data_IF_009452650231
#
_entry.id   IF_009452650231
#
_cell.length_a   1.000
_cell.length_b   1.000
_cell.length_c   1.000
_cell.angle_alpha   90.00
_cell.angle_beta   90.00
_cell.angle_gamma   90.00
#
_symmetry.space_group_name_H-M   'P 1'
#
loop_
_entity.id
_entity.type
_entity.pdbx_description
1 polymer ?
#
# COMPACT_ATOMS: atom_id res chain seq x y z
N UNK A 1 -57.17 -23.83 23.52
CA UNK A 1 -55.66 -23.19 23.49
C UNK A 1 -54.85 -22.92 22.04
N UNK A 2 -54.85 -21.60 21.86
CA UNK A 2 -54.35 -20.86 20.88
C UNK A 2 -53.39 -21.49 20.13
N UNK A 3 -53.39 -21.58 18.52
CA UNK A 3 -51.98 -22.19 18.01
C UNK A 3 -51.29 -20.87 17.56
N UNK A 4 -49.99 -20.42 18.69
CA UNK A 4 -49.40 -19.42 17.90
C UNK A 4 -48.51 -19.88 16.81
N UNK A 5 -49.13 -19.31 15.30
CA UNK A 5 -48.52 -19.40 14.11
C UNK A 5 -47.77 -17.90 14.20
N UNK A 6 -47.51 -18.18 13.22
CA UNK A 6 -46.40 -16.90 12.79
C UNK A 6 -46.04 -16.52 11.39
N UNK A 7 -47.12 -15.58 10.79
CA UNK A 7 -46.02 -15.66 9.31
C UNK A 7 -45.20 -15.07 8.98
N UNK A 8 -44.45 -15.51 7.70
CA UNK A 8 -42.92 -15.54 7.31
C UNK A 8 -43.14 -14.12 6.83
N UNK A 9 -42.72 -12.97 6.92
CA UNK A 9 -42.57 -12.17 6.10
C UNK A 9 -41.88 -11.54 5.12
N UNK A 10 -41.15 -12.56 4.40
CA UNK A 10 -40.36 -12.40 3.24
C UNK A 10 -42.24 -13.18 2.13
N UNK A 11 -42.49 -14.03 2.52
CA UNK A 11 -43.28 -15.13 1.68
C UNK A 11 -45.02 -15.09 2.26
N UNK A 12 -45.36 -14.57 3.13
CA UNK A 12 -46.65 -14.41 4.10
C UNK A 12 -47.23 -16.34 4.64
N UNK A 13 -46.32 -17.22 4.45
CA UNK A 13 -46.31 -18.38 4.86
C UNK A 13 -46.57 -18.90 6.32
N UNK A 14 -47.41 -19.36 6.65
CA UNK A 14 -47.36 -19.41 8.17
C UNK A 14 -46.68 -20.50 9.28
N UNK A 15 -45.70 -20.43 10.09
CA UNK A 15 -45.07 -21.36 10.25
C UNK A 15 -45.29 -21.66 12.34
N UNK A 16 -45.13 -23.00 12.90
CA UNK A 16 -45.33 -22.87 13.97
C UNK A 16 -44.40 -21.89 14.70
N UNK A 17 -44.64 -21.14 16.02
CA UNK A 17 -44.00 -20.13 16.44
C UNK A 17 -42.55 -20.49 17.31
N UNK A 18 -42.33 -22.19 17.13
CA UNK A 18 -41.11 -22.35 17.54
C UNK A 18 -40.43 -22.66 16.07
N UNK A 19 -40.77 -22.59 15.03
CA UNK A 19 -39.93 -22.64 13.61
C UNK A 19 -38.67 -21.40 13.45
N UNK A 20 -37.53 -22.19 13.75
CA UNK A 20 -36.52 -20.88 13.47
C UNK A 20 -36.24 -20.28 12.30
N UNK A 21 -36.50 -21.30 10.90
CA UNK A 21 -36.99 -20.81 9.45
C UNK A 21 -37.95 -21.16 8.67
N UNK A 22 -38.20 -20.10 8.29
CA UNK A 22 -39.67 -20.09 7.10
C UNK A 22 -39.62 -21.51 6.81
N UNK A 23 -40.82 -22.63 6.44
CA UNK A 23 -41.17 -23.77 6.02
C UNK A 23 -40.86 -23.75 4.18
N UNK A 24 -41.20 -22.72 4.16
CA UNK A 24 -41.39 -22.06 2.66
C UNK A 24 -40.02 -21.24 1.65
N UNK A 25 -39.74 -20.20 2.40
CA UNK A 25 -38.75 -19.88 1.86
C UNK A 25 -37.34 -19.65 2.22
N UNK A 26 -36.85 -20.67 3.60
CA UNK A 26 -35.99 -20.41 3.96
C UNK A 26 -35.07 -19.65 4.91
N UNK A 27 -36.12 -18.54 4.89
CA UNK A 27 -35.76 -17.41 6.21
C UNK A 27 -35.59 -17.44 7.12
N UNK A 28 -34.86 -16.99 7.79
CA UNK A 28 -34.24 -17.32 9.84
C UNK A 28 -35.41 -16.32 9.89
N UNK A 29 -36.57 -16.68 10.92
CA UNK A 29 -37.89 -15.67 11.31
C UNK A 29 -36.99 -15.11 12.44
N UNK A 30 -36.15 -15.42 13.18
CA UNK A 30 -35.76 -14.75 14.27
C UNK A 30 -34.74 -13.85 14.51
N UNK A 31 -33.81 -13.21 13.63
CA UNK A 31 -33.49 -12.43 12.73
C UNK A 31 -34.54 -11.18 12.20
N UNK A 32 -35.59 -11.33 11.73
CA UNK A 32 -36.82 -10.62 11.30
C UNK A 32 -37.38 -10.37 12.34
N UNK A 33 -37.66 -10.87 13.11
CA UNK A 33 -38.59 -10.74 14.22
C UNK A 33 -37.80 -9.53 15.19
N UNK A 34 -36.55 -10.22 16.01
CA UNK A 34 -36.04 -8.71 16.60
C UNK A 34 -35.95 -7.49 15.51
N UNK A 35 -36.14 -7.50 14.57
CA UNK A 35 -36.06 -6.16 13.51
C UNK A 35 -37.38 -5.07 13.88
N UNK A 36 -38.87 -6.01 14.10
CA UNK A 36 -40.07 -5.42 13.95
C UNK A 36 -39.68 -5.33 15.20
N UNK A 37 -39.42 -5.59 16.76
CA UNK A 37 -39.45 -5.66 17.82
C UNK A 37 -38.92 -3.97 18.15
N UNK A 38 -37.57 -4.56 17.49
CA UNK A 38 -36.83 -2.87 17.58
C UNK A 38 -37.76 -1.49 16.77
N UNK A 39 -38.45 -1.69 15.46
CA UNK A 39 -39.12 -0.78 15.05
C UNK A 39 -40.49 -0.45 15.97
N UNK A 40 -41.34 -1.08 16.58
CA UNK A 40 -42.51 -0.71 17.40
C UNK A 40 -41.64 -0.38 19.04
N UNK A 41 -40.68 -0.12 19.43
CA UNK A 41 -39.90 0.26 20.47
C UNK A 41 -39.53 1.52 20.02
N UNK A 42 -39.28 2.20 18.67
CA UNK A 42 -38.45 3.61 18.31
C UNK A 42 -39.77 4.28 17.83
N UNK A 43 -41.05 4.23 17.91
CA UNK A 43 -42.17 4.69 17.46
C UNK A 43 -43.27 4.60 18.98
N UNK A 44 -42.99 4.30 20.26
CA UNK A 44 -43.05 4.96 21.45
C UNK A 44 -42.57 5.58 21.79
N UNK A 45 -43.49 7.07 21.04
CA UNK A 45 -42.53 8.23 21.96
C UNK A 45 -43.39 8.27 23.42
N UNK A 46 -42.44 8.17 24.73
CA UNK A 46 -42.64 7.51 25.88
C UNK A 46 -42.75 9.35 25.95
N UNK A 47 -44.21 9.71 26.62
CA UNK A 47 -44.34 10.78 27.09
C UNK A 47 -43.50 11.46 28.14
N UNK A 48 -43.52 12.86 28.02
CA UNK A 48 -42.58 13.48 29.41
C UNK A 48 -42.89 12.66 30.63
N UNK A 49 -42.29 12.76 31.50
CA UNK A 49 -42.75 11.82 32.59
C UNK A 49 -43.21 13.06 33.35
N UNK A 50 -44.50 13.57 33.28
CA UNK A 50 -45.13 14.05 34.35
C UNK A 50 -44.89 13.52 35.78
N UNK A 51 -44.49 14.85 36.55
CA UNK A 51 -43.51 14.70 37.85
C UNK A 51 -44.56 13.99 38.22
N UNK A 52 -44.79 12.37 38.53
CA UNK A 52 -45.29 11.50 39.84
C UNK A 52 -44.44 11.67 40.84
N UNK A 53 -44.87 12.59 41.78
CA UNK A 53 -44.44 12.44 43.23
C UNK A 53 -44.38 11.17 43.67
N UNK A 54 -42.87 10.90 44.38
CA UNK A 54 -42.15 9.42 44.36
C UNK A 54 -43.21 8.82 45.55
N UNK A 55 -44.23 8.45 45.16
CA UNK A 55 -45.14 7.27 46.01
C UNK A 55 -44.21 5.83 46.46
N UNK A 56 -44.02 6.29 47.80
CA UNK A 56 -43.69 5.34 48.70
C UNK A 56 -43.87 3.91 48.22
N UNK A 57 -42.92 2.92 47.78
CA UNK A 57 -43.64 1.34 47.50
C UNK A 57 -44.15 0.69 48.48
N UNK A 58 -45.89 0.52 48.33
CA UNK A 58 -46.25 -0.12 49.49
C UNK A 58 -45.92 -1.40 49.41
N UNK A 59 -45.20 -1.66 50.36
CA UNK A 59 -44.60 -3.10 50.43
C UNK A 59 -45.56 -3.94 51.44
N UNK A 60 -46.10 -4.62 50.92
CA UNK A 60 -46.79 -5.44 51.99
C UNK A 60 -46.16 -6.50 52.31
N UNK A 61 -44.97 -7.04 51.51
CA UNK A 61 -43.78 -8.02 51.48
C UNK A 61 -42.70 -7.46 51.96
N UNK A 62 -42.03 -8.46 52.71
CA UNK A 62 -40.49 -8.32 53.23
C UNK A 62 -40.07 -9.05 51.27
N UNK A 63 -38.59 -8.22 51.26
CA UNK A 63 -38.77 -8.52 49.92
C UNK A 63 -36.97 -9.61 50.19
N UNK A 64 -36.53 -9.55 51.57
CA UNK A 64 -35.80 -10.54 52.08
C UNK A 64 -36.13 -11.96 51.98
N UNK A 65 -37.81 -12.08 52.74
CA UNK A 65 -37.88 -13.16 54.04
C UNK A 65 -39.08 -13.26 53.37
N UNK A 66 -40.10 -12.43 52.42
CA UNK A 66 -41.18 -12.97 52.23
C UNK A 66 -42.68 -12.89 53.23
N UNK A 67 -41.90 -12.42 54.29
CA UNK A 67 -43.13 -11.70 55.58
C UNK A 67 -43.55 -10.46 55.36
N UNK A 68 -45.22 -10.64 55.73
CA UNK A 68 -46.00 -9.65 55.47
C UNK A 68 -45.37 -8.44 56.76
N UNK A 69 -45.34 -7.31 56.18
CA UNK A 69 -44.89 -6.25 56.85
C UNK A 69 -46.07 -4.95 56.83
N UNK A 70 -46.15 -4.80 57.97
CA UNK A 70 -47.03 -3.08 58.28
C UNK A 70 -46.81 -1.98 57.22
N UNK A 71 -47.21 -1.46 56.24
CA UNK A 71 -46.72 -0.15 55.95
C UNK A 71 -45.83 0.67 56.16
N UNK A 72 -45.95 1.13 57.61
CA UNK A 72 -45.40 2.04 58.68
C UNK A 72 -44.19 1.70 59.18
N UNK A 73 -43.51 0.08 59.08
CA UNK A 73 -42.41 -0.37 59.74
C UNK A 73 -41.21 0.16 59.11
N UNK A 74 -40.30 0.56 59.19
CA UNK A 74 -38.68 0.86 59.09
C UNK A 74 -37.76 -0.03 58.75
N UNK A 75 -38.21 -1.42 59.18
CA UNK A 75 -37.62 -2.63 59.37
C UNK A 75 -38.65 -3.89 59.42
N UNK A 76 -37.71 -5.20 58.80
CA UNK A 76 -38.73 -6.19 58.81
C UNK A 76 -38.33 -6.95 60.05
N UNK A 77 -39.30 -6.83 61.06
CA UNK A 77 -39.70 -7.88 62.02
C UNK A 77 -38.86 -9.39 62.33
N UNK A 78 -39.00 -10.03 60.81
CA UNK A 78 -38.05 -11.37 61.26
C UNK A 78 -37.13 -11.07 60.90
N UNK A 79 -36.37 -10.65 59.60
CA UNK A 79 -35.27 -10.66 58.83
C UNK A 79 -34.16 -9.17 59.47
N UNK A 80 -34.53 -8.56 60.64
CA UNK A 80 -33.95 -7.16 60.38
C UNK A 80 -33.70 -6.41 59.29
N UNK A 81 -34.03 -6.39 58.36
CA UNK A 81 -33.92 -5.51 57.12
C UNK A 81 -34.54 -4.32 56.89
N UNK A 82 -33.61 -3.43 57.13
CA UNK A 82 -33.95 -1.62 56.98
C UNK A 82 -34.59 -1.45 55.46
N UNK A 83 -35.63 -1.28 55.77
CA UNK A 83 -36.13 -1.23 53.92
C UNK A 83 -35.40 0.17 53.22
N UNK A 84 -35.28 0.84 54.17
CA UNK A 84 -34.45 2.31 53.39
C UNK A 84 -33.07 1.63 53.03
N UNK A 85 -32.56 1.05 53.65
CA UNK A 85 -30.81 0.76 53.08
C UNK A 85 -30.77 -0.67 51.80
N UNK A 86 -32.11 -1.24 52.01
CA UNK A 86 -31.97 -2.22 51.23
C UNK A 86 -32.49 -1.30 49.77
N UNK A 87 -33.38 -0.01 49.92
CA UNK A 87 -33.96 0.39 48.47
C UNK A 87 -32.43 1.18 47.81
N UNK A 88 -31.47 2.02 49.30
CA UNK A 88 -30.83 2.60 48.78
C UNK A 88 -29.57 1.77 47.99
N UNK A 89 -29.79 0.24 48.41
CA UNK A 89 -28.86 -0.75 47.56
C UNK A 89 -29.25 -0.51 46.35
N UNK A 90 -30.70 -1.26 46.44
CA UNK A 90 -30.76 -1.74 45.28
C UNK A 90 -30.82 -0.55 43.85
N UNK A 91 -30.67 0.90 44.39
CA UNK A 91 -30.65 1.45 43.37
C UNK A 91 -29.20 2.13 42.72
N UNK A 92 -28.46 1.40 43.92
CA UNK A 92 -26.54 1.74 43.61
C UNK A 92 -26.89 0.48 42.83
N UNK A 93 -27.08 -0.63 42.80
CA UNK A 93 -27.06 -1.58 41.44
C UNK A 93 -27.65 -1.49 40.35
N UNK A 94 -28.64 -1.16 40.46
CA UNK A 94 -29.10 -0.60 39.08
C UNK A 94 -28.54 0.74 38.55
N UNK A 95 -27.71 1.49 39.32
CA UNK A 95 -27.10 2.58 38.63
C UNK A 95 -25.71 2.14 38.18
N UNK A 96 -24.72 1.09 39.22
CA UNK A 96 -23.89 0.29 38.33
C UNK A 96 -24.39 -0.41 37.24
N UNK A 97 -25.38 -1.18 36.91
CA UNK A 97 -25.58 -1.96 35.96
C UNK A 97 -26.10 -0.74 35.14
N UNK A 98 -26.41 0.03 35.15
CA UNK A 98 -26.45 1.14 33.74
C UNK A 98 -25.11 2.17 33.68
N UNK A 99 -24.55 2.12 34.44
CA UNK A 99 -23.04 2.81 34.08
C UNK A 99 -22.31 1.82 33.05
N UNK A 100 -22.02 0.79 33.82
CA UNK A 100 -21.60 -0.36 33.17
C UNK A 100 -21.99 -0.90 31.32
N UNK A 101 -23.25 -0.79 31.14
CA UNK A 101 -24.02 -0.70 29.85
C UNK A 101 -23.78 0.59 29.03
N UNK A 102 -23.76 1.66 30.01
CA UNK A 102 -23.38 2.39 29.42
C UNK A 102 -21.46 2.51 28.77
N UNK A 103 -21.34 2.17 29.62
CA UNK A 103 -19.34 2.23 29.36
C UNK A 103 -19.36 0.71 28.33
N UNK A 104 -19.95 0.48 28.35
CA UNK A 104 -19.89 -1.32 26.80
C UNK A 104 -20.15 -0.60 25.84
N UNK A 105 -21.89 0.48 25.64
CA UNK A 105 -22.37 0.45 24.20
C UNK A 105 -21.37 2.11 23.81
N UNK A 106 -20.35 2.71 24.57
CA UNK A 106 -19.33 3.12 24.28
C UNK A 106 -18.15 2.32 23.98
N UNK A 107 -17.55 1.65 24.41
CA UNK A 107 -16.88 0.75 24.02
C UNK A 107 -17.11 0.09 22.44
N UNK A 108 -18.44 -0.48 22.72
CA UNK A 108 -18.70 -1.09 21.22
C UNK A 108 -18.87 -0.06 19.81
N UNK A 109 -19.39 1.41 20.20
CA UNK A 109 -19.43 2.62 19.27
C UNK A 109 -18.08 2.75 18.48
N UNK A 110 -17.09 2.97 19.54
CA UNK A 110 -15.74 3.41 19.57
C UNK A 110 -14.82 2.23 18.21
N UNK A 111 -15.27 0.65 18.55
CA UNK A 111 -15.00 -0.56 17.67
C UNK A 111 -15.44 0.06 16.66
N UNK A 112 -16.74 0.11 16.21
CA UNK A 112 -17.61 0.26 15.18
C UNK A 112 -16.67 1.59 14.40
N UNK A 113 -16.14 3.06 14.85
CA UNK A 113 -15.57 4.06 14.22
C UNK A 113 -13.90 2.82 13.70
N UNK A 114 -13.26 2.59 14.69
CA UNK A 114 -12.19 2.55 14.47
C UNK A 114 -11.83 1.23 13.07
N UNK A 115 -13.28 0.46 12.81
CA UNK A 115 -13.34 -0.81 11.94
C UNK A 115 -13.68 0.25 10.76
N UNK A 116 -14.78 1.28 11.07
CA UNK A 116 -14.76 2.18 9.76
C UNK A 116 -13.93 2.82 9.09
N UNK A 117 -12.70 3.48 9.99
CA UNK A 117 -11.66 3.72 9.42
C UNK A 117 -10.89 3.11 8.73
N UNK A 118 -10.52 1.49 9.57
CA UNK A 118 -9.67 0.62 8.82
C UNK A 118 -10.00 0.11 7.19
N UNK A 119 -11.05 0.32 7.07
CA UNK A 119 -11.88 -0.02 5.51
C UNK A 119 -12.03 1.24 4.86
N UNK A 120 -11.75 2.52 5.66
CA UNK A 120 -11.44 3.69 4.31
C UNK A 120 -10.37 3.84 4.02
N UNK A 121 -9.50 3.45 5.52
CA UNK A 121 -7.92 3.26 5.15
C UNK A 121 -7.41 1.70 4.35
N UNK A 122 -7.72 0.82 3.70
CA UNK A 122 -7.84 -0.12 2.87
C UNK A 122 -8.28 0.26 1.34
N UNK A 123 -9.46 1.04 1.60
CA UNK A 123 -10.36 1.46 0.22
C UNK A 123 -8.99 2.32 -0.23
N UNK A 124 -8.63 3.69 0.22
CA UNK A 124 -8.00 4.17 -0.18
C UNK A 124 -6.48 3.62 -0.52
N UNK A 125 -6.01 2.82 0.22
CA UNK A 125 -4.30 1.61 -0.31
C UNK A 125 -4.69 1.08 -1.71
N UNK A 126 -5.71 0.62 -1.68
CA UNK A 126 -6.21 -0.25 -3.28
C UNK A 126 -6.89 1.06 -4.35
N UNK A 127 -6.77 2.15 -3.55
CA UNK A 127 -6.98 3.41 -5.04
C UNK A 127 -5.76 3.36 -5.26
N UNK A 128 -5.00 4.13 -4.69
CA UNK A 128 -3.40 4.28 -4.70
C UNK A 128 -2.32 2.72 -5.62
N UNK A 129 -2.47 1.67 -5.12
CA UNK A 129 -2.11 0.07 -6.05
C UNK A 129 -2.77 0.39 -7.52
N UNK A 130 -4.01 0.96 -7.19
CA UNK A 130 -4.41 0.74 -8.75
C UNK A 130 -4.10 2.23 -10.02
N UNK A 131 -3.62 3.40 -9.32
CA UNK A 131 -2.77 4.41 -9.32
C UNK A 131 -1.79 3.81 -9.87
N UNK A 132 -0.79 3.66 -8.95
CA UNK A 132 0.03 3.13 -9.84
C UNK A 132 0.46 2.10 -10.51
N UNK A 133 0.06 0.90 -10.12
CA UNK A 133 -0.43 0.15 -11.69
C UNK A 133 -0.58 0.82 -12.98
N UNK A 134 -1.56 1.94 -13.06
CA UNK A 134 -1.86 2.53 -14.27
C UNK A 134 -0.20 3.23 -15.02
N UNK A 135 0.09 4.19 -13.71
CA UNK A 135 1.50 4.67 -13.88
C UNK A 135 2.72 3.95 -14.41
N UNK A 136 2.86 2.65 -13.93
CA UNK A 136 3.28 1.34 -14.33
C UNK A 136 3.22 1.07 -16.19
N UNK A 137 1.68 0.71 -16.35
CA UNK A 137 1.49 0.53 -17.72
C UNK A 137 1.68 2.08 -18.56
N UNK A 138 1.85 2.54 -18.20
CA UNK A 138 1.60 4.23 -18.97
C UNK A 138 3.24 3.78 -19.53
N UNK A 139 4.40 4.15 -18.35
CA UNK A 139 5.97 3.98 -18.20
C UNK A 139 6.57 2.80 -19.31
N UNK A 140 5.61 1.96 -19.15
CA UNK A 140 6.16 0.38 -20.00
C UNK A 140 5.95 0.83 -21.39
N UNK A 141 4.71 1.34 -21.50
CA UNK A 141 4.27 1.80 -23.09
C UNK A 141 5.26 2.85 -23.49
N UNK A 142 5.80 3.99 -23.16
CA UNK A 142 6.32 4.42 -23.63
C UNK A 142 8.25 4.14 -23.65
N UNK A 143 8.38 3.00 -22.32
CA UNK A 143 10.08 2.62 -22.98
C UNK A 143 9.67 1.11 -24.22
N UNK A 144 8.59 0.88 -24.37
CA UNK A 144 8.19 -0.28 -25.61
C UNK A 144 8.52 0.74 -26.66
N UNK A 145 7.26 2.30 -26.76
CA UNK A 145 7.60 2.87 -27.87
C UNK A 145 8.87 3.49 -28.10
N UNK A 146 9.97 3.76 -27.45
CA UNK A 146 11.24 4.17 -27.13
C UNK A 146 12.33 3.66 -27.60
N UNK A 147 11.49 2.07 -27.17
CA UNK A 147 12.47 1.34 -27.91
C UNK A 147 12.41 0.44 -29.31
N UNK A 148 11.03 0.55 -29.78
CA UNK A 148 10.75 0.66 -31.21
C UNK A 148 11.57 1.48 -32.19
N UNK A 149 11.36 2.84 -31.54
CA UNK A 149 12.08 4.07 -32.23
C UNK A 149 12.97 3.72 -32.85
N UNK A 150 14.08 3.26 -31.38
CA UNK A 150 15.62 3.18 -31.73
C UNK A 150 15.80 2.01 -32.27
N UNK A 151 15.10 0.96 -32.45
CA UNK A 151 15.21 -0.14 -33.19
C UNK A 151 14.95 -0.01 -34.88
N UNK A 152 13.68 0.98 -34.93
CA UNK A 152 13.74 1.59 -36.61
C UNK A 152 14.45 2.66 -36.87
N UNK A 153 15.03 3.24 -35.83
CA UNK A 153 16.12 4.46 -36.30
C UNK A 153 17.81 3.56 -36.34
N UNK A 154 17.77 2.28 -35.73
CA UNK A 154 19.17 1.52 -36.04
C UNK A 154 19.22 0.95 -37.32
N UNK A 155 17.92 0.22 -37.72
CA UNK A 155 17.51 -0.56 -38.98
C UNK A 155 18.10 0.56 -40.19
N UNK A 156 17.34 1.49 -39.96
CA UNK A 156 17.47 3.14 -40.93
C UNK A 156 19.20 3.10 -41.32
N UNK A 157 19.57 3.38 -39.91
CA UNK A 157 21.56 3.91 -40.42
C UNK A 157 22.26 2.27 -40.70
N UNK A 158 21.81 1.35 -40.35
CA UNK A 158 22.27 -0.17 -41.18
C UNK A 158 21.95 0.13 -42.42
N UNK A 159 20.50 0.52 -43.00
CA UNK A 159 19.94 0.81 -44.46
C UNK A 159 21.29 1.70 -45.54
N UNK A 160 21.57 3.03 -44.75
CA UNK A 160 22.01 4.17 -45.06
C UNK A 160 23.84 3.47 -45.06
N UNK A 161 24.49 3.03 -44.34
CA UNK A 161 25.54 2.20 -44.30
C UNK A 161 25.35 1.38 -45.71
N UNK A 162 24.32 0.27 -45.37
CA UNK A 162 24.65 -1.01 -46.59
C UNK A 162 24.45 -0.04 -47.84
N UNK A 163 23.97 1.08 -48.43
CA UNK A 163 23.94 2.11 -49.21
C UNK A 163 24.97 2.14 -49.90
N UNK A 164 26.00 3.35 -48.80
CA UNK A 164 27.27 3.61 -48.72
C UNK A 164 28.47 2.74 -49.20
N UNK A 165 28.22 1.54 -48.78
CA UNK A 165 29.12 0.62 -48.77
C UNK A 165 28.94 -0.26 -50.24
N UNK A 166 27.84 0.03 -50.62
CA UNK A 166 27.80 -0.60 -52.81
C UNK A 166 27.88 0.66 -53.22
N UNK A 167 27.84 1.79 -52.91
CA UNK A 167 28.33 3.37 -53.05
C UNK A 167 29.68 3.38 -53.92
N UNK A 168 30.57 2.74 -52.50
CA UNK A 168 31.94 3.16 -52.58
C UNK A 168 32.74 1.55 -53.19
N UNK A 169 31.34 0.38 -53.05
CA UNK A 169 31.86 -0.24 -54.18
C UNK A 169 32.10 -0.71 -55.52
N UNK A 170 30.64 0.08 -56.10
CA UNK A 170 30.89 0.54 -57.55
C UNK A 170 31.74 1.58 -57.88
N UNK A 171 32.16 3.06 -57.13
CA UNK A 171 33.27 3.72 -57.26
C UNK A 171 34.53 3.23 -57.53
N UNK A 172 34.81 2.22 -56.22
CA UNK A 172 36.17 1.31 -56.31
C UNK A 172 36.19 0.59 -58.12
N UNK A 173 35.02 -0.20 -58.55
CA UNK A 173 35.29 -1.24 -59.61
C UNK A 173 35.26 -0.37 -60.94
N UNK A 174 34.95 1.29 -60.81
CA UNK A 174 34.89 2.22 -61.21
C UNK A 174 36.08 2.76 -62.35
N UNK A 175 36.61 2.91 -61.01
CA UNK A 175 38.42 3.36 -60.38
C UNK A 175 39.61 2.10 -61.08
N UNK A 176 38.75 1.02 -61.00
CA UNK A 176 39.61 -0.35 -61.76
C UNK A 176 39.58 -0.24 -62.67
N UNK A 177 38.42 0.21 -63.36
CA UNK A 177 38.32 -0.23 -64.92
C UNK A 177 38.45 0.69 -65.78
N UNK A 178 38.89 2.23 -65.21
CA UNK A 178 39.42 3.09 -65.73
C UNK A 178 41.16 3.27 -65.47
N UNK A 179 41.43 2.22 -64.73
CA UNK A 179 42.77 1.86 -64.86
C UNK A 179 43.21 1.06 -65.26
N UNK A 180 42.45 -0.34 -66.16
CA UNK A 180 42.75 -0.98 -67.02
C UNK A 180 42.88 -0.43 -68.29
N UNK A 181 42.11 0.59 -68.80
CA UNK A 181 41.34 1.17 -69.80
C UNK A 181 42.79 2.13 -70.53
N UNK A 182 43.50 2.74 -69.10
CA UNK A 182 44.60 3.54 -69.56
C UNK A 182 45.91 2.48 -70.05
N UNK A 183 45.91 1.29 -68.74
CA UNK A 183 47.06 0.34 -69.34
C UNK A 183 47.03 0.27 -70.51
N UNK A 184 45.93 -0.17 -71.08
CA UNK A 184 45.39 -0.62 -72.52
C UNK A 184 46.08 0.23 -73.56
N UNK A 185 45.44 1.79 -73.33
CA UNK A 185 45.89 2.71 -74.61
C UNK A 185 47.20 2.46 -74.05
N UNK A 186 48.10 2.70 -72.64
CA UNK A 186 49.56 2.98 -72.86
C UNK A 186 49.83 1.58 -73.72
N UNK A 187 49.62 0.78 -73.21
CA UNK A 187 49.88 -0.53 -74.27
C UNK A 187 50.16 -0.27 -75.65
N UNK A 188 48.69 0.28 -75.74
CA UNK A 188 48.73 0.07 -77.37
C UNK A 188 49.49 1.93 -78.44
N UNK A 189 49.82 2.85 -77.16
CA UNK A 189 50.35 3.92 -77.27
C UNK A 189 52.57 3.49 -77.69
N UNK A 190 52.07 2.57 -77.11
CA UNK A 190 53.54 1.95 -76.32
C UNK A 190 53.95 0.81 -78.06
N UNK A 191 52.93 0.79 -78.41
CA UNK A 191 52.83 -0.40 -79.82
C UNK A 191 52.85 0.53 -80.91
N UNK A 192 52.08 1.71 -80.48
CA UNK A 192 52.22 2.65 -81.91
C UNK A 192 53.16 3.40 -82.22
N UNK A 193 54.06 3.73 -80.72
CA UNK A 193 55.71 4.19 -80.60
C UNK A 193 56.46 3.35 -81.37
N UNK A 194 56.67 2.05 -80.98
CA UNK A 194 57.48 1.22 -81.63
C UNK A 194 57.71 1.04 -82.92
N UNK A 195 55.72 1.01 -83.93
CA UNK A 195 55.49 1.01 -85.09
C UNK A 195 56.31 2.41 -85.83
N UNK A 196 55.67 3.51 -85.25
CA UNK A 196 56.15 4.69 -85.49
C UNK A 196 57.93 5.19 -85.49
N UNK A 197 58.53 4.02 -84.76
CA UNK A 197 60.22 4.07 -84.85
C UNK A 197 60.33 3.09 -86.15
N UNK A 198 59.64 2.03 -86.05
CA UNK A 198 60.00 0.75 -87.50
C UNK A 198 59.83 1.49 -88.72
N UNK A 199 58.37 2.29 -88.59
CA UNK A 199 58.36 3.44 -89.70
C UNK A 199 59.27 4.65 -90.17
N UNK A 200 60.18 5.18 -89.34
CA UNK A 200 60.57 6.15 -89.12
C UNK A 200 62.21 5.29 -89.63
N UNK A 201 62.56 4.47 -89.36
CA UNK A 201 63.89 3.83 -89.48
C UNK A 201 63.92 2.71 -91.20
N UNK A 202 62.62 3.07 -92.08
CA UNK A 202 62.24 2.70 -93.21
C UNK A 202 62.11 4.01 -94.03
N UNK A 203 61.85 5.14 -93.52
CA UNK A 203 61.55 6.15 -94.17
C UNK A 203 62.82 7.23 -94.31
N UNK A 204 63.73 7.51 -93.69
CA UNK A 204 65.29 7.75 -93.93
C UNK A 204 66.51 7.66 -94.87
N UNK A 205 65.57 7.00 -96.03
CA UNK A 205 66.27 6.73 -97.35
C UNK A 205 65.89 6.06 -98.50
N UNK A 206 64.62 7.24 -99.02
CA UNK A 206 64.70 7.85 -100.25
C UNK A 206 64.17 9.31 -100.72
N UNK A 207 64.80 10.20 -101.39
CA UNK A 207 64.58 11.59 -102.05
C UNK A 207 63.93 12.32 -100.95
N UNK A 208 64.75 13.36 -100.82
CA UNK A 208 65.68 14.61 -102.06
C UNK A 208 65.03 14.93 -103.36
N UNK A 209 64.59 15.78 -103.69
CA UNK A 209 64.69 17.05 -104.64
C UNK A 209 63.46 16.57 -105.63
N UNK A 210 62.67 17.93 -106.43
CA UNK A 210 61.77 18.23 -107.33
C UNK A 210 60.50 18.48 -107.12
N UNK A 211 59.66 19.71 -107.67
CA UNK A 211 60.08 20.58 -107.99
C UNK A 211 58.49 20.83 -108.39
N UNK A 212 58.87 22.27 -108.17
CA UNK A 212 57.52 23.38 -108.09
C UNK A 212 57.68 23.64 -109.86
N UNK A 213 56.48 23.98 -109.88
CA UNK A 213 55.60 24.61 -111.16
C UNK A 213 53.94 23.86 -111.48
N UNK A 214 53.34 24.37 -110.81
CA UNK A 214 51.67 24.19 -111.17
C UNK A 214 50.58 24.65 -110.15
N UNK A 215 51.22 26.22 -109.98
CA UNK A 215 50.81 27.46 -109.25
C UNK A 215 49.77 28.25 -110.02
N UNK A 216 48.36 27.71 -110.42
CA UNK A 216 47.79 28.85 -110.44
C UNK A 216 46.81 28.00 -111.00
N UNK A 217 46.54 26.32 -111.40
CA UNK A 217 45.34 26.22 -111.49
C UNK A 217 44.68 25.09 -109.89
N UNK A 218 45.83 24.89 -109.34
CA UNK A 218 45.73 24.40 -108.11
C UNK A 218 45.49 24.98 -106.90
N UNK A 219 44.95 26.58 -107.20
CA UNK A 219 44.93 27.52 -106.32
C UNK A 219 43.01 27.57 -106.48
N UNK A 220 42.83 27.35 -107.71
CA UNK A 220 41.00 27.37 -108.16
C UNK A 220 40.65 26.31 -107.40
N UNK A 221 41.01 24.85 -107.60
CA UNK A 221 40.98 23.57 -107.33
C UNK A 221 40.73 23.65 -105.56
N UNK A 222 42.14 24.33 -104.96
CA UNK A 222 42.19 24.60 -103.79
C UNK A 222 41.23 25.63 -102.41
N UNK A 223 41.33 26.21 -103.49
CA UNK A 223 39.94 27.46 -103.36
C UNK A 223 38.58 26.81 -103.42
N UNK A 224 38.35 26.06 -104.17
CA UNK A 224 36.96 25.46 -104.32
C UNK A 224 36.84 24.68 -102.88
N UNK A 225 37.65 23.48 -102.89
CA UNK A 225 38.13 22.95 -102.01
C UNK A 225 37.66 23.19 -100.51
N UNK A 226 38.63 24.83 -100.16
CA UNK A 226 38.23 25.75 -99.38
C UNK A 226 37.27 26.02 -98.71
N UNK A 227 36.47 26.50 -99.73
CA UNK A 227 34.96 26.64 -99.83
C UNK A 227 34.59 25.86 -99.81
N UNK A 228 34.15 24.65 -100.10
CA UNK A 228 33.28 23.16 -99.62
C UNK A 228 33.86 22.89 -98.31
N UNK A 229 35.33 22.91 -97.74
CA UNK A 229 35.06 22.45 -96.37
C UNK A 229 34.98 23.70 -95.44
N UNK A 230 34.81 25.25 -95.91
CA UNK A 230 34.51 25.87 -95.40
C UNK A 230 32.56 26.07 -94.83
N UNK A 231 32.00 25.23 -96.32
CA UNK A 231 30.97 25.22 -95.91
C UNK A 231 30.12 24.35 -95.10
N UNK A 232 30.87 23.04 -95.24
CA UNK A 232 31.02 22.22 -94.41
C UNK A 232 31.21 22.63 -93.14
N UNK A 233 31.88 22.85 -92.77
CA UNK A 233 32.44 23.56 -91.04
C UNK A 233 31.39 25.05 -90.92
N UNK A 234 30.37 25.78 -91.78
CA UNK A 234 29.74 26.48 -91.31
C UNK A 234 28.12 25.81 -91.16
N UNK A 235 28.02 24.11 -91.50
CA UNK A 235 27.14 23.54 -91.15
C UNK A 235 27.50 23.02 -90.07
N UNK A 236 28.93 22.65 -89.67
CA UNK A 236 29.04 22.04 -88.69
C UNK A 236 28.88 22.59 -87.31
N UNK A 237 29.08 24.23 -87.52
CA UNK A 237 28.97 24.92 -86.57
C UNK A 237 27.46 25.60 -86.31
N UNK A 238 27.01 25.04 -86.94
CA UNK A 238 25.04 25.65 -87.37
C UNK A 238 24.95 24.53 -86.36
N UNK A 239 25.01 23.38 -86.10
CA UNK A 239 24.95 21.89 -85.32
C UNK A 239 25.22 22.49 -84.50
N UNK A 240 26.42 22.40 -83.59
CA UNK A 240 27.27 22.75 -82.39
C UNK A 240 26.61 24.08 -81.69
N UNK A 241 26.31 24.96 -82.38
CA UNK A 241 25.29 26.27 -81.95
C UNK A 241 23.78 25.63 -81.53
N UNK A 242 23.02 24.82 -82.56
CA UNK A 242 22.18 24.58 -81.52
C UNK A 242 22.27 23.24 -80.52
N UNK A 243 23.22 22.37 -80.94
CA UNK A 243 23.57 21.65 -79.39
C UNK A 243 24.19 22.49 -77.89
N UNK A 244 24.84 23.33 -78.14
CA UNK A 244 25.09 24.64 -77.47
C UNK A 244 23.75 25.06 -76.22
N UNK A 245 22.96 25.57 -77.46
CA UNK A 245 21.39 26.02 -77.07
C UNK A 245 21.10 25.28 -76.35
N UNK A 246 21.06 23.60 -76.74
CA UNK A 246 20.39 22.61 -75.82
C UNK A 246 20.72 22.32 -74.57
N UNK A 247 21.88 22.52 -74.88
CA UNK A 247 23.05 22.21 -73.49
C UNK A 247 22.26 23.38 -72.39
N UNK A 248 22.35 24.18 -72.97
CA UNK A 248 22.41 25.82 -71.81
C UNK A 248 20.85 25.51 -71.33
N UNK A 249 19.84 25.45 -72.20
CA UNK A 249 18.47 25.03 -72.18
C UNK A 249 18.25 24.10 -70.87
N UNK A 250 19.45 23.23 -70.80
CA UNK A 250 19.06 22.12 -70.25
C UNK A 250 19.97 22.14 -68.54
N UNK A 251 20.90 23.08 -68.80
CA UNK A 251 21.53 23.79 -67.68
C UNK A 251 21.13 24.91 -66.30
N UNK A 252 20.09 25.66 -67.24
CA UNK A 252 19.32 26.28 -66.67
C UNK A 252 17.87 26.00 -65.77
N UNK A 253 17.52 24.81 -66.56
CA UNK A 253 16.29 23.84 -65.83
C UNK A 253 17.26 23.47 -64.70
N UNK A 254 18.34 22.54 -64.89
CA UNK A 254 18.62 21.59 -63.81
C UNK A 254 19.05 22.94 -62.37
N UNK A 255 19.72 24.05 -62.93
CA UNK A 255 19.94 25.05 -61.94
C UNK A 255 18.69 25.45 -60.90
N UNK A 256 17.56 25.64 -61.78
CA UNK A 256 16.04 26.02 -61.20
C UNK A 256 15.56 25.23 -60.27
N UNK A 257 16.04 23.65 -60.76
CA UNK A 257 15.46 22.64 -59.86
C UNK A 257 16.34 22.46 -58.53
N UNK A 258 17.42 22.91 -58.81
CA UNK A 258 18.20 23.17 -57.77
C UNK A 258 18.29 24.24 -56.59
N UNK A 259 17.71 25.42 -57.54
CA UNK A 259 17.37 26.71 -56.36
C UNK A 259 15.87 25.42 -55.50
N UNK A 260 15.00 25.57 -56.18
CA UNK A 260 13.94 24.65 -55.63
C UNK A 260 14.02 23.92 -54.47
N UNK A 261 15.25 23.10 -54.59
CA UNK A 261 15.33 21.91 -53.18
C UNK A 261 16.05 23.10 -52.56
N UNK A 262 17.31 24.01 -52.57
CA UNK A 262 17.49 24.72 -51.59
C UNK A 262 16.08 25.46 -50.83
N UNK A 263 15.29 26.19 -51.66
CA UNK A 263 14.50 26.94 -50.78
C UNK A 263 13.40 26.03 -49.71
N UNK A 264 12.94 24.90 -50.65
CA UNK A 264 12.06 23.18 -49.82
C UNK A 264 13.31 23.25 -48.55
N UNK A 265 14.67 23.00 -48.27
CA UNK A 265 15.89 22.39 -46.95
C UNK A 265 15.89 23.86 -46.18
N UNK A 266 15.26 25.42 -46.91
CA UNK A 266 15.70 26.45 -46.06
C UNK A 266 14.01 26.62 -45.23
N UNK A 267 12.74 26.24 -45.59
CA UNK A 267 11.74 26.31 -44.98
C UNK A 267 11.63 25.17 -44.14
N UNK A 268 11.83 23.73 -44.14
CA UNK A 268 12.67 22.55 -43.22
C UNK A 268 13.26 22.94 -42.36
N UNK A 269 14.17 23.80 -42.70
CA UNK A 269 15.42 24.56 -41.34
C UNK A 269 14.49 25.85 -40.53
N UNK A 270 13.45 26.11 -40.51
CA UNK A 270 13.10 27.19 -40.04
C UNK A 270 11.92 26.25 -39.42
N UNK A 271 11.26 25.64 -39.48
CA UNK A 271 10.41 24.60 -39.41
C UNK A 271 11.04 23.83 -38.34
N UNK A 272 11.87 23.30 -38.38
CA UNK A 272 12.98 22.22 -37.43
C UNK A 272 13.37 23.49 -36.49
N UNK A 273 13.73 24.97 -36.70
CA UNK A 273 14.12 25.37 -35.57
C UNK A 273 13.04 26.23 -34.84
N UNK A 274 11.91 26.50 -35.00
CA UNK A 274 10.84 26.56 -34.24
C UNK A 274 10.41 25.41 -33.63
N UNK A 275 10.26 24.21 -34.03
CA UNK A 275 10.42 22.51 -32.95
C UNK A 275 10.96 23.09 -32.02
N UNK A 276 11.94 23.25 -32.34
CA UNK A 276 13.88 22.93 -31.53
C UNK A 276 13.18 24.16 -30.34
N UNK A 277 13.00 25.30 -30.40
CA UNK A 277 12.51 26.27 -28.98
C UNK A 277 11.17 25.79 -28.77
N UNK A 278 10.02 25.25 -29.38
CA UNK A 278 8.58 24.90 -28.63
C UNK A 278 9.37 23.70 -27.81
N UNK A 279 10.29 22.75 -27.94
CA UNK A 279 10.64 21.33 -27.01
C UNK A 279 11.32 22.51 -25.56
N UNK A 280 12.35 23.04 -26.46
CA UNK A 280 13.13 23.94 -25.07
C UNK A 280 12.02 24.24 -23.69
N UNK A 281 11.10 25.49 -24.51
CA UNK A 281 9.82 25.49 -23.35
C UNK A 281 9.21 24.44 -22.52
N UNK A 282 8.77 23.40 -23.40
CA UNK A 282 8.22 22.58 -22.91
C UNK A 282 9.14 21.49 -21.66
N UNK A 283 10.69 21.31 -21.71
CA UNK A 283 11.42 21.11 -20.91
C UNK A 283 11.55 21.70 -19.86
N UNK A 284 11.49 22.80 -20.44
CA UNK A 284 11.87 23.75 -19.24
C UNK A 284 10.22 23.85 -17.61
N UNK A 285 8.95 24.15 -18.83
CA UNK A 285 8.06 23.76 -17.92
C UNK A 285 7.84 22.58 -16.96
N UNK A 286 8.80 21.44 -17.83
CA UNK A 286 8.30 19.79 -17.05
C UNK A 286 9.97 20.22 -15.72
N UNK A 287 10.59 20.45 -16.33
CA UNK A 287 11.70 21.04 -14.91
C UNK A 287 10.81 21.69 -13.90
N UNK A 288 10.39 23.10 -14.13
CA UNK A 288 10.06 23.53 -13.04
C UNK A 288 8.73 22.49 -12.46
N UNK A 289 8.05 21.89 -12.88
CA UNK A 289 7.13 21.06 -12.59
C UNK A 289 7.84 19.73 -11.65
N UNK A 290 8.80 19.13 -11.87
CA UNK A 290 9.35 18.26 -11.12
C UNK A 290 9.83 19.05 -9.96
N UNK A 291 10.71 20.30 -10.33
CA UNK A 291 10.46 20.61 -8.86
C UNK A 291 9.52 21.32 -7.79
N UNK A 292 8.44 21.95 -8.02
CA UNK A 292 7.10 21.95 -7.67
C UNK A 292 6.77 20.44 -7.16
N UNK A 293 6.68 19.37 -7.50
CA UNK A 293 6.86 18.16 -6.64
C UNK A 293 7.51 17.57 -5.83
N UNK A 294 9.28 17.99 -6.16
CA UNK A 294 10.20 17.82 -5.12
C UNK A 294 9.70 18.83 -3.74
N UNK A 295 9.46 19.88 -3.86
CA UNK A 295 8.95 20.62 -2.64
C UNK A 295 7.91 19.94 -1.58
N UNK A 296 6.65 19.80 -2.60
CA UNK A 296 5.65 19.35 -2.39
C UNK A 296 5.82 17.81 -1.70
N UNK A 297 6.70 17.00 -1.84
CA UNK A 297 7.05 15.55 -1.51
C UNK A 297 8.06 16.02 -0.44
N UNK A 298 8.69 17.00 -0.34
CA UNK A 298 9.37 17.07 1.27
C UNK A 298 9.00 17.88 2.18
N UNK A 299 7.88 18.51 1.63
CA UNK A 299 6.46 19.30 2.76
C UNK A 299 5.97 18.27 3.78
N UNK A 300 5.61 17.16 2.94
CA UNK A 300 4.75 16.05 2.94
C UNK A 300 5.54 15.03 4.27
N UNK A 301 6.79 15.12 3.80
CA UNK A 301 7.55 14.13 4.27
C UNK A 301 7.73 14.96 5.85
N UNK A 302 8.38 16.13 6.27
CA UNK A 302 8.03 16.73 7.49
C UNK A 302 6.52 16.99 7.59
N UNK A 303 5.53 16.82 7.13
CA UNK A 303 4.33 16.96 8.38
C UNK A 303 4.16 15.40 8.66
N UNK A 304 4.59 14.68 8.36
CA UNK A 304 4.36 13.27 8.34
C UNK A 304 5.65 12.72 9.44
N UNK A 305 6.74 13.04 9.37
CA UNK A 305 7.59 13.43 10.72
C UNK A 305 7.38 14.22 11.83
N UNK A 306 6.51 15.31 11.77
CA UNK A 306 5.65 16.10 13.07
C UNK A 306 5.27 15.24 13.51
N UNK A 307 3.72 14.63 12.87
CA UNK A 307 2.78 13.75 13.42
C UNK A 307 3.50 12.44 14.07
N UNK A 308 4.31 11.71 13.57
CA UNK A 308 4.74 10.60 14.40
C UNK A 308 5.91 11.25 15.48
N UNK A 309 6.33 12.34 15.82
CA UNK A 309 6.81 12.91 16.74
C UNK A 309 6.30 13.20 18.13
N UNK A 310 4.67 13.94 17.62
CA UNK A 310 3.53 14.06 18.04
C UNK A 310 2.70 12.70 18.95
N UNK A 311 2.70 11.68 18.05
CA UNK A 311 2.33 10.72 18.83
C UNK A 311 3.49 9.65 19.66
N UNK A 312 4.82 10.10 19.34
CA UNK A 312 5.66 9.38 20.21
C UNK A 312 5.54 10.04 21.40
N UNK A 313 5.33 11.24 21.98
CA UNK A 313 5.42 11.89 23.14
C UNK A 313 3.99 11.55 23.59
N UNK A 314 2.75 11.47 23.17
CA UNK A 314 1.45 11.10 23.78
C UNK A 314 2.08 9.71 24.22
N UNK A 315 2.25 8.53 23.79
CA UNK A 315 2.96 7.32 24.79
C UNK A 315 3.54 7.81 25.49
N UNK A 316 4.93 8.89 25.34
CA UNK A 316 5.26 8.42 26.68
C UNK A 316 4.66 9.34 27.78
N UNK A 317 3.73 10.23 27.50
CA UNK A 317 3.07 10.77 28.73
C UNK A 317 1.92 9.59 29.55
N UNK A 318 1.12 8.99 28.40
CA UNK A 318 0.20 8.20 28.72
C UNK A 318 1.31 7.07 29.72
N UNK A 319 2.17 6.34 29.35
CA UNK A 319 3.18 5.45 30.41
C UNK A 319 3.79 6.33 31.74
N UNK A 320 4.25 7.52 31.58
CA UNK A 320 4.34 8.39 32.76
C UNK A 320 3.26 7.85 33.76
N UNK A 321 2.26 8.40 32.74
CA UNK A 321 1.01 8.28 34.06
C UNK A 321 0.41 6.75 34.76
N UNK A 322 0.36 6.29 33.88
CA UNK A 322 0.60 4.50 34.24
C UNK A 322 1.49 4.12 35.46
N UNK A 323 2.93 4.65 35.38
CA UNK A 323 3.38 4.18 36.19
C UNK A 323 3.45 4.86 37.49
N UNK A 324 2.79 6.12 37.40
CA UNK A 324 2.48 7.21 38.51
C UNK A 324 1.27 6.97 39.52
N UNK A 325 0.23 6.03 38.54
CA UNK A 325 -0.86 5.31 38.94
C UNK A 325 -0.23 3.89 39.65
N UNK A 326 0.35 3.48 39.35
CA UNK A 326 0.92 2.19 39.50
C UNK A 326 1.72 2.20 41.12
N UNK A 327 2.27 3.38 41.07
CA UNK A 327 3.28 3.64 42.25
C UNK A 327 2.30 3.97 43.52
N UNK A 328 1.28 5.01 42.88
CA UNK A 328 0.04 4.98 43.86
C UNK A 328 -0.90 4.13 44.84
N UNK A 329 -0.94 3.04 43.67
CA UNK A 329 -1.62 1.96 44.08
C UNK A 329 -0.93 1.61 45.19
N UNK A 330 -1.57 1.18 46.54
CA UNK A 330 -1.15 0.86 47.98
C UNK A 330 0.02 0.08 47.99
N UNK A 331 1.38 -0.10 48.94
CA UNK A 331 1.76 -1.12 49.20
C UNK A 331 1.31 -2.69 49.52
N UNK A 332 1.99 -3.15 49.05
CA UNK A 332 1.33 -4.73 49.33
C UNK A 332 1.78 -5.55 50.62
N UNK A 333 0.66 -5.60 50.76
CA UNK A 333 0.56 -5.98 52.44
C UNK A 333 2.04 -7.35 52.92
N UNK A 334 2.75 -6.92 53.68
CA UNK A 334 3.70 -7.77 54.16
C UNK A 334 3.38 -8.81 55.06
N UNK A 335 2.90 -9.79 54.34
CA UNK A 335 2.23 -10.72 54.88
C UNK A 335 2.91 -11.67 55.71
N UNK A 336 4.52 -11.86 55.34
CA UNK A 336 5.26 -12.19 56.06
C UNK A 336 5.17 -11.75 57.83
N UNK A 337 5.68 -10.10 57.99
CA UNK A 337 5.63 -9.74 59.53
C UNK A 337 4.54 -10.06 60.07
N UNK A 338 3.20 -9.63 59.31
CA UNK A 338 2.17 -10.18 59.72
C UNK A 338 1.95 -11.57 60.55
N UNK A 339 1.94 -12.83 60.02
CA UNK A 339 1.82 -14.18 60.11
C UNK A 339 2.82 -14.38 60.98
N UNK A 340 4.38 -13.92 60.85
CA UNK A 340 5.10 -14.46 61.86
C UNK A 340 4.87 -13.82 63.66
N UNK A 341 4.00 -12.87 64.02
CA UNK A 341 3.44 -12.38 65.18
C UNK A 341 2.70 -13.64 65.73
N UNK A 342 2.13 -14.69 64.82
CA UNK A 342 1.29 -15.51 65.14
C UNK A 342 2.24 -17.13 65.61
N UNK A 343 3.24 -17.42 64.88
CA UNK A 343 4.20 -18.45 64.53
C UNK A 343 3.80 -19.49 65.78
N UNK A 344 3.49 -20.68 66.16
CA UNK A 344 3.55 -21.39 67.16
C UNK A 344 1.26 -21.50 67.74
N UNK A 345 0.99 -20.21 66.99
CA UNK A 345 -0.48 -19.86 68.07
C UNK A 345 -1.44 -20.65 66.94
N UNK A 346 -2.47 -21.16 67.63
CA UNK A 346 -4.09 -21.32 66.88
C UNK A 346 -4.73 -20.43 66.00
N UNK A 347 -4.56 -20.95 64.90
CA UNK A 347 -5.31 -19.79 63.99
C UNK A 347 -6.70 -19.90 62.43
N UNK A 348 -7.27 -19.43 63.00
CA UNK A 348 -8.15 -19.78 61.66
C UNK A 348 -7.93 -19.88 60.14
N UNK A 349 -7.88 -21.05 59.61
CA UNK A 349 -7.73 -21.38 58.11
C UNK A 349 -8.69 -22.37 57.44
N UNK A 350 -8.82 -22.55 56.44
CA UNK A 350 -8.94 -22.84 55.09
C UNK A 350 -8.17 -23.63 54.22
N UNK A 351 -7.94 -24.91 55.17
CA UNK A 351 -6.63 -25.78 54.58
C UNK A 351 -6.97 -27.31 53.61
N UNK A 352 -8.94 -27.28 53.37
CA UNK A 352 -8.86 -28.35 52.95
C UNK A 352 -10.22 -28.00 52.05
N UNK A 353 -11.21 -27.25 52.28
CA UNK A 353 -12.55 -26.97 51.78
C UNK A 353 -12.15 -25.06 52.09
N UNK A 354 -12.16 -24.72 50.45
CA UNK A 354 -12.19 -22.86 50.33
C UNK A 354 -13.58 -22.47 50.98
N UNK A 355 -14.75 -23.31 51.90
CA UNK A 355 -15.63 -22.64 52.38
C UNK A 355 -15.54 -22.43 53.84
N UNK A 356 -14.40 -23.67 54.32
CA UNK A 356 -14.72 -23.82 55.76
C UNK A 356 -13.24 -23.15 56.39
N UNK A 357 -13.76 -22.86 57.54
CA UNK A 357 -12.69 -22.14 57.79
C UNK A 357 -12.33 -23.05 59.31
N UNK A 358 -11.07 -23.65 59.66
CA UNK A 358 -10.92 -24.49 60.20
C UNK A 358 -9.90 -24.45 61.27
N UNK A 359 -9.96 -24.88 62.86
CA UNK A 359 -8.30 -24.56 63.44
C UNK A 359 -6.91 -25.47 63.22
N UNK A 360 -6.00 -24.49 63.13
CA UNK A 360 -4.75 -25.07 62.68
C UNK A 360 -3.75 -24.49 63.61
N UNK A 361 -2.59 -24.91 63.68
CA UNK A 361 -1.46 -24.37 64.43
C UNK A 361 -0.74 -23.46 63.30
N UNK A 362 0.14 -22.31 63.49
CA UNK A 362 1.01 -21.68 62.33
C UNK A 362 2.47 -22.38 63.12
N UNK A 363 2.45 -23.40 62.01
CA UNK A 363 3.45 -24.18 62.15
C UNK A 363 5.39 -23.11 61.96
N UNK A 364 5.13 -22.32 61.35
CA UNK A 364 6.15 -21.85 60.24
C UNK A 364 6.21 -20.39 59.24
N UNK A 365 6.57 -19.46 59.55
CA UNK A 365 6.60 -18.61 58.42
C UNK A 365 7.93 -18.48 57.59
N UNK A 366 7.94 -18.52 56.42
CA UNK A 366 9.04 -18.02 55.80
C UNK A 366 8.79 -17.02 54.74
N UNK A 367 10.22 -16.42 54.26
CA UNK A 367 9.61 -15.24 53.03
C UNK A 367 8.66 -15.60 52.06
N UNK A 368 8.67 -16.66 51.56
CA UNK A 368 7.66 -17.40 49.99
C UNK A 368 6.97 -18.03 50.34
N UNK A 369 6.70 -19.27 52.09
CA UNK A 369 5.44 -19.62 52.02
C UNK A 369 5.40 -19.58 53.89
N UNK A 370 4.38 -20.41 54.25
CA UNK A 370 3.86 -20.09 55.46
C UNK A 370 3.28 -22.01 55.60
N UNK A 371 3.23 -22.79 56.74
CA UNK A 371 2.86 -23.42 57.26
C UNK A 371 1.62 -24.04 58.37
N UNK A 372 1.28 -24.48 58.15
CA UNK A 372 0.24 -24.90 59.32
C UNK A 372 -0.01 -26.25 59.39
N UNK A 373 -0.18 -27.10 60.85
CA UNK A 373 -0.06 -28.16 61.28
C UNK A 373 -1.87 -28.45 61.79
N UNK A 374 -2.12 -29.43 61.28
CA UNK A 374 -3.65 -29.63 62.01
C UNK A 374 -3.68 -30.68 62.87
N UNK A 375 -3.84 -30.17 64.12
CA UNK A 375 -3.36 -31.25 65.47
C UNK A 375 -4.89 -32.54 65.08
N UNK A 376 -5.77 -32.86 64.67
CA UNK A 376 -6.57 -33.86 64.91
C UNK A 376 -6.06 -34.78 63.44
N UNK A 377 -5.41 -34.79 62.66
CA UNK A 377 -5.36 -35.69 61.68
C UNK A 377 -3.38 -35.44 61.47
N UNK A 378 -2.93 -34.90 62.19
CA UNK A 378 -1.39 -34.64 62.62
C UNK A 378 -0.44 -34.15 61.10
N UNK A 379 -1.41 -33.87 60.26
CA UNK A 379 -0.85 -33.42 58.80
C UNK A 379 -0.61 -31.80 58.87
N UNK A 380 0.60 -31.97 58.02
CA UNK A 380 1.00 -30.50 57.78
C UNK A 380 0.79 -30.05 56.38
N UNK A 381 0.08 -28.71 56.27
CA UNK A 381 0.07 -27.64 55.07
C UNK A 381 0.92 -26.79 55.09
N UNK A 382 1.48 -26.73 53.56
CA UNK A 382 2.44 -25.35 53.05
C UNK A 382 2.09 -24.84 52.02
N UNK A 383 2.02 -23.65 52.32
CA UNK A 383 1.29 -22.44 51.59
C UNK A 383 2.02 -21.06 50.90
N UNK A 384 1.81 -21.11 49.86
CA UNK A 384 2.94 -19.98 49.12
C UNK A 384 2.08 -18.55 49.97
N UNK A 385 3.02 -17.24 50.18
CA UNK A 385 2.04 -16.05 50.57
C UNK A 385 1.48 -15.54 49.51
N UNK A 386 1.72 -15.75 48.19
CA UNK A 386 0.93 -15.56 47.31
C UNK A 386 -0.75 -15.74 47.04
N UNK A 387 -0.75 -16.77 47.47
CA UNK A 387 -1.78 -17.76 47.57
C UNK A 387 -2.91 -17.06 48.76
N UNK A 388 -2.46 -16.28 49.45
CA UNK A 388 -3.37 -15.66 50.72
C UNK A 388 -4.54 -14.44 50.02
N UNK A 389 -5.50 -14.84 50.20
CA UNK A 389 -6.77 -14.18 49.69
C UNK A 389 -7.02 -12.81 50.44
N UNK A 390 -7.09 -13.14 51.82
CA UNK A 390 -7.21 -12.59 52.92
C UNK A 390 -6.64 -12.86 53.89
N UNK A 391 -6.46 -11.28 55.11
CA UNK A 391 -6.03 -11.94 56.34
C UNK A 391 -7.05 -11.10 56.97
N UNK A 392 -7.97 -11.38 58.73
CA UNK A 392 -9.06 -10.53 59.15
C UNK A 392 -7.83 -11.29 60.52
N UNK A 393 -7.59 -9.77 61.18
CA UNK A 393 -6.89 -9.82 62.70
C UNK A 393 -8.53 -9.05 63.26
N UNK A 394 -7.89 -9.81 64.67
CA UNK A 394 -9.34 -9.02 65.77
C UNK A 394 -8.88 -9.17 66.86
N UNK A 395 -8.81 -7.70 67.52
CA UNK A 395 -7.93 -8.12 69.17
C UNK A 395 -8.02 -9.09 70.20
N UNK A 396 -10.00 -9.37 69.65
CA UNK A 396 -10.64 -10.30 70.78
C UNK A 396 -10.69 -11.62 69.83
N UNK A 397 -10.18 -11.69 68.30
CA UNK A 397 -10.16 -13.08 67.90
C UNK A 397 -11.30 -12.55 66.59
N UNK A 398 -11.24 -13.20 65.65
CA UNK A 398 -12.22 -13.21 64.54
C UNK A 398 -13.36 -14.72 64.86
N UNK A 399 -14.48 -13.67 65.00
CA UNK A 399 -15.69 -15.12 65.11
C UNK A 399 -15.91 -15.98 64.41
N UNK A 400 -15.99 -16.86 64.00
CA UNK A 400 -16.09 -18.40 62.85
C UNK A 400 -17.30 -19.39 63.04
N UNK A 401 -18.38 -19.17 62.49
CA UNK A 401 -19.64 -20.03 62.73
C UNK A 401 -18.63 -21.81 61.99
N UNK A 402 -18.01 -22.20 63.05
CA UNK A 402 -17.92 -23.93 62.41
C UNK A 402 -19.22 -24.60 63.05
N UNK A 403 -19.50 -25.51 62.02
CA UNK A 403 -20.67 -26.09 62.73
C UNK A 403 -22.01 -25.73 63.64
N UNK A 404 -21.98 -24.88 63.91
CA UNK A 404 -23.07 -24.55 65.40
C UNK A 404 -22.26 -24.27 66.32
N UNK A 405 -20.71 -23.83 66.54
CA UNK A 405 -20.06 -23.35 67.44
C UNK A 405 -19.40 -22.22 66.90
N UNK A 406 -19.70 -20.66 67.31
CA UNK A 406 -18.74 -20.05 67.46
C UNK A 406 -17.30 -20.11 68.36
N UNK A 407 -16.42 -20.74 67.49
CA UNK A 407 -14.75 -20.67 67.51
C UNK A 407 -14.41 -18.76 67.71
N UNK A 408 -13.68 -18.33 68.37
CA UNK A 408 -12.68 -16.98 67.82
C UNK A 408 -11.25 -17.55 67.96
N UNK A 409 -10.40 -16.89 66.74
CA UNK A 409 -8.95 -16.96 66.13
C UNK A 409 -9.10 -15.87 66.22
N UNK A 410 -7.51 -15.59 66.94
CA UNK A 410 -6.86 -14.23 66.74
C UNK A 410 -6.67 -13.55 65.80
N UNK A 411 -6.47 -14.57 64.75
CA UNK A 411 -6.28 -14.40 62.57
C UNK A 411 -7.29 -15.55 62.14
N UNK A 412 -7.77 -14.54 61.54
CA UNK A 412 -8.15 -16.12 60.03
C UNK A 412 -7.84 -15.41 58.50
N UNK A 413 -7.14 -17.08 58.02
CA UNK A 413 -6.19 -16.87 57.00
C UNK A 413 -6.87 -17.43 55.82
N UNK A 414 -7.25 -16.73 54.93
CA UNK A 414 -8.07 -17.36 53.54
C UNK A 414 -7.14 -17.70 52.54
N UNK A 415 -6.62 -19.10 51.84
CA UNK A 415 -5.67 -19.10 50.94
C UNK A 415 -6.89 -19.60 49.91
N UNK A 416 -6.07 -19.15 48.91
CA UNK A 416 -6.84 -20.02 47.57
C UNK A 416 -6.09 -21.30 47.60
N UNK A 417 -7.05 -22.40 47.21
CA UNK A 417 -6.53 -23.80 46.67
C UNK A 417 -6.10 -23.89 45.38
N UNK A 418 -5.01 -23.51 45.00
CA UNK A 418 -4.71 -24.41 43.71
C UNK A 418 -4.63 -25.96 43.86
N UNK A 419 -5.45 -26.58 43.00
CA UNK A 419 -6.14 -27.84 43.05
C UNK A 419 -5.05 -28.30 42.16
N UNK A 420 -4.03 -28.67 42.39
CA UNK A 420 -3.44 -29.75 41.38
C UNK A 420 -3.45 -30.96 42.05
N UNK A 421 -4.76 -31.53 41.54
CA UNK A 421 -4.95 -33.07 42.12
C UNK A 421 -3.79 -33.90 40.95
N UNK A 422 -2.64 -33.80 42.14
CA UNK A 422 -1.77 -34.88 41.32
C UNK A 422 -2.15 -35.92 42.23
N UNK A 423 -2.41 -37.26 41.18
CA UNK A 423 -2.70 -38.29 41.95
C UNK A 423 -0.66 -39.23 42.42
N UNK A 424 -0.65 -38.52 43.24
CA UNK A 424 0.64 -39.17 43.26
C UNK A 424 0.22 -40.73 44.15
N UNK A 425 1.50 -41.77 43.38
CA UNK A 425 0.90 -43.59 42.90
C UNK A 425 2.06 -43.86 43.39
N UNK A 426 2.00 -43.87 45.03
CA UNK A 426 3.24 -44.72 45.34
C UNK A 426 2.83 -45.64 44.97
N UNK A 427 4.22 -46.48 44.21
CA UNK A 427 4.44 -47.95 43.48
C UNK A 427 5.02 -48.60 44.89
#
# INVERSE_FOLDING_TARGET
>A
MGDNSIQCPKCGYENKASAIECNKCGVTLSLVLKKSIKNDVAKSEIPPADSQEAGSPNLSICPKCGHDVLPSAAECIKCGIIFSKYFEFQERLKKEEQEKAEAEAIRLEQEKQEAEEIKKAEALQKEAEKEEQKRAETLKKQQDKKEREEKERAEALRKEQEEKDKEDKEKAEELLNKQEEKEREDKDKAKAFIKEQEEKDKKDKEKAETEAVAKEKQTVEQLEMQIATLKSDTASLKMDTETLKKAEREAIKKNEASQQKIDSLSQETDTLKLETESLKKEKHALEEAEAKREDAQDAERKAEEEKTEALRKEREDKQKRTETILKTLVPKPNFEELLKKYEGEEIGINYDDPAEIKKAQLAKVNADHFSVLVMENELLYSYPLGNILSIVEAANGVPVDISGETANYPIVVRVLHLMVKKKWSFI
#
